data_IF_253664726544
#
_entry.id   IF_253664726544
#
_cell.length_a   1.000
_cell.length_b   1.000
_cell.length_c   1.000
_cell.angle_alpha   90.00
_cell.angle_beta   90.00
_cell.angle_gamma   90.00
#
_symmetry.space_group_name_H-M   'P 1'
#
loop_
_entity.id
_entity.type
_entity.pdbx_description
1 polymer ?
#
# COMPACT_ATOMS: atom_id res chain seq x y z
N UNK A 1 -12.34 10.33 15.64
CA UNK A 1 -13.55 10.35 14.91
C UNK A 1 -13.27 10.53 13.72
N UNK A 2 -12.73 11.89 13.08
CA UNK A 2 -12.62 11.96 11.50
C UNK A 2 -12.01 10.48 10.64
N UNK A 3 -10.84 10.40 10.99
CA UNK A 3 -10.22 8.75 10.43
C UNK A 3 -10.74 8.00 10.31
N UNK A 4 -12.25 7.50 11.04
CA UNK A 4 -12.69 6.38 10.93
C UNK A 4 -14.19 6.61 9.71
N UNK A 5 -14.33 7.50 10.01
CA UNK A 5 -15.14 8.11 8.95
C UNK A 5 -14.48 8.10 7.56
N UNK A 6 -13.70 8.96 7.54
CA UNK A 6 -12.54 8.37 6.10
C UNK A 6 -12.13 7.25 5.43
N UNK A 7 -11.80 6.24 6.41
CA UNK A 7 -11.70 5.09 6.22
C UNK A 7 -13.22 3.60 5.82
N UNK A 8 -14.19 4.26 6.42
CA UNK A 8 -15.39 3.75 5.72
C UNK A 8 -15.83 3.95 4.75
N UNK A 9 -15.38 5.64 4.40
CA UNK A 9 -15.86 6.09 3.31
C UNK A 9 -15.09 5.56 2.10
N UNK A 10 -13.64 4.94 2.61
CA UNK A 10 -12.81 4.56 1.29
C UNK A 10 -13.50 3.06 0.80
N UNK A 11 -13.53 2.30 2.42
CA UNK A 11 -14.09 1.28 1.93
C UNK A 11 -15.67 0.79 1.29
N UNK A 12 -16.12 2.14 1.55
CA UNK A 12 -17.41 2.05 0.74
C UNK A 12 -17.38 2.47 -0.72
N UNK A 13 -16.38 3.10 -1.07
CA UNK A 13 -15.85 3.40 -2.62
C UNK A 13 -15.00 2.55 -3.35
N UNK A 14 -14.15 1.66 -2.28
CA UNK A 14 -14.38 0.33 -2.89
C UNK A 14 -15.12 -0.64 -3.33
N UNK A 15 -16.56 -1.05 -2.39
CA UNK A 15 -17.16 -2.02 -2.27
C UNK A 15 -18.06 -1.60 -3.76
N UNK A 16 -18.11 -0.43 -3.36
CA UNK A 16 -18.73 0.48 -5.50
C UNK A 16 -17.78 0.28 -6.47
N UNK A 17 -16.81 0.44 -6.18
CA UNK A 17 -15.95 0.00 -7.50
C UNK A 17 -15.91 -1.36 -7.92
N UNK A 18 -16.19 -2.64 -6.95
CA UNK A 18 -16.00 -3.92 -6.94
C UNK A 18 -17.29 -4.24 -7.46
N UNK A 19 -18.27 -3.95 -7.72
CA UNK A 19 -19.75 -3.34 -8.06
C UNK A 19 -20.28 -3.23 -9.12
N UNK A 20 -19.57 -2.40 -9.37
CA UNK A 20 -19.45 -1.96 -10.71
C UNK A 20 -18.70 -2.41 -11.85
N UNK A 21 -19.50 -2.77 -13.26
CA UNK A 21 -18.66 -3.81 -14.04
C UNK A 21 -18.07 -2.89 -14.96
N UNK A 22 -16.94 -3.79 -15.45
CA UNK A 22 -15.93 -3.41 -16.52
C UNK A 22 -16.70 -3.10 -17.49
N UNK A 23 -16.47 -1.77 -18.31
CA UNK A 23 -17.46 -1.51 -19.59
C UNK A 23 -17.05 0.33 -19.78
N UNK A 24 -16.85 0.56 -20.90
CA UNK A 24 -16.21 1.73 -21.57
C UNK A 24 -17.31 2.88 -21.06
N UNK A 25 -18.65 2.72 -20.60
CA UNK A 25 -20.06 3.71 -20.59
C UNK A 25 -19.58 3.85 -18.87
N UNK A 26 -18.65 3.13 -18.28
CA UNK A 26 -18.85 2.86 -16.98
C UNK A 26 -16.99 3.32 -16.53
N UNK A 27 -16.46 3.54 -17.60
CA UNK A 27 -14.86 3.79 -17.12
C UNK A 27 -14.65 5.07 -16.31
N UNK A 28 -15.53 6.17 -16.78
CA UNK A 28 -15.25 7.71 -15.81
C UNK A 28 -15.76 7.41 -14.55
N UNK A 29 -16.58 6.91 -14.24
CA UNK A 29 -17.10 6.62 -12.86
C UNK A 29 -16.69 5.95 -12.25
N UNK A 30 -16.11 4.87 -12.38
CA UNK A 30 -14.53 3.89 -11.87
C UNK A 30 -13.60 4.89 -11.46
N UNK A 31 -13.32 5.60 -12.37
CA UNK A 31 -12.46 6.64 -11.95
C UNK A 31 -12.15 7.72 -11.20
N UNK A 32 -13.44 8.34 -11.37
CA UNK A 32 -13.66 9.02 -10.33
C UNK A 32 -13.66 8.63 -8.51
N UNK A 33 -14.31 6.80 -8.54
CA UNK A 33 -14.34 6.48 -7.43
C UNK A 33 -12.94 6.20 -6.83
N UNK A 34 -11.97 5.57 -7.99
CA UNK A 34 -10.89 5.48 -7.62
C UNK A 34 -9.87 6.95 -6.78
N UNK A 35 -10.29 8.04 -7.44
CA UNK A 35 -9.74 9.54 -7.18
C UNK A 35 -10.29 9.84 -5.83
N UNK A 36 -11.68 9.21 -5.79
CA UNK A 36 -12.36 9.00 -4.49
C UNK A 36 -11.72 8.37 -3.04
N UNK A 37 -11.44 7.26 -3.56
CA UNK A 37 -10.70 6.47 -2.81
C UNK A 37 -9.18 6.90 -2.69
N UNK A 38 -8.19 7.13 -3.34
CA UNK A 38 -7.54 7.61 -3.19
C UNK A 38 -7.42 9.03 -2.36
N UNK A 39 -7.57 10.01 -2.68
CA UNK A 39 -8.29 11.43 -1.73
C UNK A 39 -8.77 10.72 -0.40
N UNK A 40 -9.57 10.00 0.02
CA UNK A 40 -10.03 9.28 1.43
C UNK A 40 -9.04 8.82 1.83
N UNK A 41 -8.24 7.94 1.16
CA UNK A 41 -7.18 7.04 2.06
C UNK A 41 -5.80 8.32 2.14
N UNK A 42 -5.56 8.59 1.49
CA UNK A 42 -4.97 9.40 1.62
C UNK A 42 -4.97 10.85 2.99
N UNK A 43 -6.04 11.51 3.12
CA UNK A 43 -6.66 12.00 4.42
C UNK A 43 -7.25 10.83 5.29
N UNK A 44 -7.41 9.97 5.55
CA UNK A 44 -6.78 9.14 6.52
C UNK A 44 -6.10 8.61 7.44
N UNK A 45 -4.92 8.85 6.28
CA UNK A 45 -3.60 8.80 6.90
C UNK A 45 -2.89 9.38 8.12
N UNK A 46 -3.72 10.88 8.31
CA UNK A 46 -3.15 11.67 9.19
C UNK A 46 -4.35 11.32 10.67
N UNK A 47 -4.49 10.56 10.44
CA UNK A 47 -5.65 10.04 11.66
C UNK A 47 -4.76 9.83 13.06
N UNK A 48 -5.44 10.59 14.16
CA UNK A 48 -4.61 10.52 15.47
C UNK A 48 -3.47 9.34 15.97
N UNK A 49 -3.93 8.41 15.53
CA UNK A 49 -3.33 7.10 16.35
C UNK A 49 -1.60 7.17 15.29
N UNK A 50 -1.60 8.15 14.50
CA UNK A 50 0.01 8.10 14.40
C UNK A 50 0.93 9.04 14.74
N UNK A 51 1.47 8.22 16.04
CA UNK A 51 2.87 9.28 17.24
C UNK A 51 3.53 10.44 16.56
N UNK A 52 3.31 10.78 14.94
CA UNK A 52 4.31 11.51 15.09
C UNK A 52 3.41 12.78 14.29
N UNK A 53 2.26 12.80 14.34
CA UNK A 53 0.96 14.10 14.01
C UNK A 53 1.16 15.07 15.61
N UNK A 54 2.02 14.45 15.86
CA UNK A 54 1.65 15.49 17.93
C UNK A 54 2.72 16.69 17.29
N UNK A 55 2.70 17.44 16.28
CA UNK A 55 2.92 19.11 16.77
C UNK A 55 4.82 19.48 16.44
N UNK A 56 5.34 18.02 16.42
CA UNK A 56 6.69 18.47 16.48
C UNK A 56 7.60 17.95 15.62
N UNK A 57 7.05 17.11 14.99
CA UNK A 57 7.46 16.26 13.58
C UNK A 57 7.72 17.54 12.49
N UNK A 58 9.13 17.87 11.76
CA UNK A 58 9.57 18.54 10.83
C UNK A 58 8.41 18.28 9.57
N UNK A 59 7.81 19.59 8.94
CA UNK A 59 7.19 19.26 7.88
C UNK A 59 7.84 18.74 6.73
N UNK A 60 9.33 18.13 7.00
CA UNK A 60 9.41 17.56 5.67
C UNK A 60 9.47 16.38 5.23
N UNK A 61 8.81 15.84 6.32
CA UNK A 61 9.00 14.26 6.81
C UNK A 61 8.08 13.88 5.45
N UNK A 62 6.95 14.34 5.33
CA UNK A 62 5.75 13.95 4.65
C UNK A 62 6.28 14.28 3.12
N UNK A 63 6.58 15.20 2.44
CA UNK A 63 7.24 14.98 1.34
C UNK A 63 8.16 14.09 0.69
N UNK A 64 9.44 13.67 1.48
CA UNK A 64 10.46 13.12 1.76
C UNK A 64 10.22 11.43 1.70
N UNK A 65 8.92 11.08 2.70
CA UNK A 65 8.35 10.06 2.45
C UNK A 65 7.89 9.32 1.43
N UNK A 66 6.81 10.36 0.36
CA UNK A 66 6.75 10.48 -0.43
C UNK A 66 7.97 10.23 -2.03
N UNK A 67 8.76 10.99 -1.65
CA UNK A 67 9.46 10.91 -2.86
C UNK A 67 10.13 9.54 -2.94
N UNK A 68 11.16 9.00 -1.09
CA UNK A 68 11.05 7.59 -1.04
C UNK A 68 10.11 6.72 -1.65
N UNK A 69 9.08 6.76 -1.34
CA UNK A 69 8.32 5.57 -1.78
C UNK A 69 7.78 5.88 -3.43
N UNK A 70 8.08 6.54 -4.20
CA UNK A 70 7.83 7.11 -5.41
C UNK A 70 9.05 6.13 -6.12
N UNK A 71 10.85 6.69 -5.41
CA UNK A 71 11.88 6.00 -5.65
C UNK A 71 11.91 4.41 -5.51
N UNK A 72 11.36 4.22 -4.64
CA UNK A 72 11.70 2.75 -4.36
C UNK A 72 10.18 1.73 -4.97
N UNK A 73 9.21 2.12 -5.62
CA UNK A 73 8.25 1.89 -6.44
C UNK A 73 7.99 1.42 -7.64
N UNK A 74 8.95 2.86 -8.13
CA UNK A 74 9.17 3.02 -9.72
C UNK A 74 10.76 1.98 -9.28
N UNK A 75 11.65 1.83 -9.16
CA UNK A 75 12.89 0.81 -8.93
C UNK A 75 12.22 -0.58 -8.98
N UNK A 76 11.87 -0.90 -8.34
CA UNK A 76 11.01 -2.25 -7.77
C UNK A 76 9.99 -2.35 -9.32
N UNK A 77 8.77 -1.78 -9.72
CA UNK A 77 7.99 -1.72 -10.48
C UNK A 77 8.84 -2.03 -11.60
N UNK A 78 9.99 -1.01 -12.14
CA UNK A 78 10.72 -1.47 -13.90
C UNK A 78 11.28 -2.89 -13.31
N UNK A 79 12.19 -3.21 -11.97
CA UNK A 79 12.44 -4.65 -12.24
C UNK A 79 12.09 -5.42 -12.31
N UNK A 80 10.07 -5.30 -11.60
CA UNK A 80 9.07 -5.99 -12.29
C UNK A 80 9.22 -6.27 -13.90
N UNK A 81 9.18 -5.10 -14.52
CA UNK A 81 8.64 -4.96 -16.06
C UNK A 81 9.66 -5.56 -16.60
N UNK A 82 10.73 -5.80 -16.67
CA UNK A 82 11.95 -6.19 -17.15
C UNK A 82 12.69 -7.46 -16.89
N UNK A 83 11.77 -8.14 -15.84
CA UNK A 83 12.34 -9.37 -15.28
C UNK A 83 11.77 -10.97 -15.64
N UNK A 84 11.94 -11.81 -16.31
CA UNK A 84 11.38 -13.15 -17.03
C UNK A 84 9.71 -12.98 -16.51
N UNK A 85 8.83 -12.94 -17.97
CA UNK A 85 7.84 -13.64 -16.95
C UNK A 85 7.62 -14.56 -16.10
N UNK A 86 6.54 -14.46 -15.17
CA UNK A 86 6.47 -15.09 -13.77
C UNK A 86 7.67 -15.52 -12.97
N UNK A 87 8.40 -14.64 -12.72
CA UNK A 87 9.48 -14.83 -12.04
C UNK A 87 9.21 -14.99 -10.40
N UNK A 88 8.58 -13.57 -10.34
CA UNK A 88 7.97 -13.16 -8.69
C UNK A 88 7.00 -13.48 -8.62
N UNK A 89 5.75 -14.55 -9.34
CA UNK A 89 4.82 -14.94 -9.05
C UNK A 89 5.14 -15.93 -7.89
N UNK A 90 6.37 -16.67 -8.15
CA UNK A 90 6.72 -17.59 -6.89
C UNK A 90 6.87 -16.84 -5.87
N UNK A 91 7.24 -15.72 -5.51
CA UNK A 91 6.93 -14.94 -3.98
C UNK A 91 6.07 -15.16 -3.57
N UNK A 92 4.98 -14.89 -4.18
CA UNK A 92 3.83 -14.94 -3.61
C UNK A 92 3.41 -15.68 -2.00
N UNK A 93 3.82 -16.69 -2.31
CA UNK A 93 3.65 -18.14 -1.22
C UNK A 93 4.72 -17.35 -0.10
N UNK A 94 5.95 -17.05 -0.28
CA UNK A 94 6.79 -15.84 0.62
C UNK A 94 6.09 -15.06 1.16
N UNK A 95 5.67 -13.82 0.57
CA UNK A 95 5.14 -13.10 0.98
C UNK A 95 4.31 -12.71 1.80
N UNK A 96 3.35 -13.61 1.73
CA UNK A 96 2.09 -13.47 2.28
C UNK A 96 2.06 -14.44 3.79
N UNK A 97 2.68 -15.84 3.65
CA UNK A 97 3.40 -16.25 4.65
C UNK A 97 4.34 -15.03 5.48
N UNK A 98 5.06 -14.00 5.14
CA UNK A 98 6.01 -13.06 5.62
C UNK A 98 4.57 -11.74 6.19
N UNK A 99 3.14 -11.77 5.37
CA UNK A 99 2.42 -10.91 6.18
C UNK A 99 1.59 -11.87 7.54
N UNK A 100 1.80 -12.65 7.49
CA UNK A 100 1.15 -13.64 8.69
C UNK A 100 2.00 -13.44 9.74
N UNK A 101 2.81 -13.74 9.26
CA UNK A 101 4.03 -13.97 10.67
C UNK A 101 4.52 -12.36 10.78
N UNK A 102 4.04 -10.77 10.41
CA UNK A 102 4.00 -9.65 10.57
C UNK A 102 2.61 -9.55 11.51
N UNK A 103 1.66 -9.75 11.19
CA UNK A 103 0.21 -9.83 11.74
C UNK A 103 0.40 -10.64 13.27
N UNK A 104 1.02 -11.60 13.42
CA UNK A 104 1.07 -12.70 14.45
C UNK A 104 2.12 -11.74 15.62
N UNK A 105 3.27 -10.96 15.13
CA UNK A 105 4.05 -10.27 15.36
C UNK A 105 3.64 -9.23 15.93
N UNK A 106 2.64 -8.37 15.77
CA UNK A 106 1.68 -7.38 16.14
C UNK A 106 0.95 -7.48 17.22
N UNK A 107 0.29 -9.17 16.80
CA UNK A 107 -0.55 -9.41 18.12
C UNK A 107 0.47 -9.56 18.89
N UNK A 108 1.20 -10.66 19.86
CA UNK A 108 2.42 -10.42 20.14
C UNK A 108 2.92 -9.36 20.89
N UNK A 109 3.35 -7.97 19.93
CA UNK A 109 3.80 -6.77 20.54
C UNK A 109 2.89 -6.24 20.90
N UNK A 110 1.36 -6.50 20.81
CA UNK A 110 0.35 -5.35 21.75
C UNK A 110 0.18 -5.79 23.26
N UNK A 111 0.35 -6.94 23.49
CA UNK A 111 0.91 -7.43 24.73
C UNK A 111 2.24 -7.43 25.49
N UNK A 112 3.25 -7.62 24.64
CA UNK A 112 4.83 -7.24 25.52
C UNK A 112 5.06 -5.88 25.48
N UNK A 113 4.25 -5.01 24.05
CA UNK A 113 4.75 -3.49 24.58
C UNK A 113 6.62 -3.41 24.38
N UNK A 114 7.07 -4.10 23.24
CA UNK A 114 8.57 -3.74 23.00
C UNK A 114 8.99 -3.28 21.76
N UNK A 115 9.41 -1.86 21.93
CA UNK A 115 10.09 -0.98 21.13
C UNK A 115 10.43 -1.43 20.29
N UNK A 116 11.35 -2.52 20.37
CA UNK A 116 12.47 -3.38 19.45
C UNK A 116 11.86 -3.99 18.48
N UNK A 117 11.00 -4.73 18.79
CA UNK A 117 9.59 -5.99 18.26
C UNK A 117 8.99 -4.11 17.29
N UNK A 118 8.31 -3.29 17.77
CA UNK A 118 8.15 -2.91 16.79
C UNK A 118 8.50 -1.84 15.59
N UNK A 119 9.62 -1.46 15.89
CA UNK A 119 10.94 -0.69 15.19
C UNK A 119 11.14 -2.57 14.20
N UNK A 120 11.50 -3.37 14.40
CA UNK A 120 11.92 -4.72 13.42
C UNK A 120 10.72 -5.23 12.39
N UNK A 121 9.51 -4.72 13.41
CA UNK A 121 8.03 -4.89 12.04
C UNK A 121 8.08 -4.48 11.13
N UNK A 122 8.19 -2.57 11.43
CA UNK A 122 8.22 -1.62 10.74
C UNK A 122 9.14 -1.93 9.41
N UNK A 123 10.59 -2.34 9.63
CA UNK A 123 11.61 -2.86 8.47
C UNK A 123 11.20 -3.58 7.64
N UNK A 124 10.76 -4.60 8.48
CA UNK A 124 10.45 -5.64 7.51
C UNK A 124 8.75 -5.63 6.83
N UNK A 125 8.30 -4.88 7.09
CA UNK A 125 7.30 -4.64 6.56
C UNK A 125 7.56 -4.07 5.55
N UNK A 126 7.92 -2.71 5.22
CA UNK A 126 8.48 -2.46 4.38
C UNK A 126 9.04 -2.99 3.14
N UNK A 127 10.15 -3.97 3.60
CA UNK A 127 10.66 -4.96 2.95
C UNK A 127 9.56 -5.84 2.63
N UNK A 128 8.66 -6.52 2.56
CA UNK A 128 7.49 -7.21 2.44
C UNK A 128 7.07 -6.23 1.57
N UNK A 129 6.29 -5.26 1.89
CA UNK A 129 5.65 -4.27 0.76
C UNK A 129 6.09 -4.12 -0.98
N UNK A 130 7.59 -4.18 -0.22
CA UNK A 130 8.40 -3.77 -1.67
C UNK A 130 8.60 -5.19 -2.98
N UNK A 131 8.69 -6.67 -1.86
CA UNK A 131 8.23 -7.53 -2.67
C UNK A 131 7.03 -7.66 -3.15
N UNK A 132 5.86 -7.28 -2.37
CA UNK A 132 4.66 -6.98 -2.68
C UNK A 132 4.15 -5.76 -4.34
N UNK A 133 5.34 -5.26 -4.18
CA UNK A 133 4.82 -4.13 -5.48
C UNK A 133 5.73 -5.23 -6.47
N UNK A 134 7.03 -6.37 -6.74
CA UNK A 134 7.42 -6.57 -7.67
C UNK A 134 6.19 -8.28 -8.35
N UNK A 135 5.54 -8.33 -6.91
CA UNK A 135 4.61 -9.72 -7.34
C UNK A 135 3.10 -9.08 -8.34
N UNK A 136 2.78 -8.15 -7.51
CA UNK A 136 2.22 -7.63 -8.26
C UNK A 136 1.99 -6.60 -9.66
N UNK A 137 3.18 -6.16 -9.39
CA UNK A 137 3.53 -5.20 -11.33
C UNK A 137 3.60 -7.07 -11.86
N UNK A 138 4.15 -8.10 -11.94
CA UNK A 138 4.26 -9.52 -12.45
C UNK A 138 2.72 -10.07 -13.19
N UNK A 139 2.04 -10.26 -11.62
CA UNK A 139 0.21 -10.24 -11.51
C UNK A 139 -0.22 -9.48 -12.60
N UNK A 140 0.06 -8.50 -12.89
CA UNK A 140 -0.89 -7.73 -13.29
C UNK A 140 -0.27 -7.95 -14.92
N UNK A 141 0.77 -7.87 -15.34
CA UNK A 141 1.94 -8.47 -16.85
C UNK A 141 0.95 -9.76 -17.21
N UNK A 142 1.23 -10.28 -15.97
CA UNK A 142 -0.02 -11.25 -16.24
C UNK A 142 -1.55 -11.97 -16.52
N UNK A 143 -2.01 -11.30 -16.29
CA UNK A 143 -3.33 -10.62 -16.15
C UNK A 143 -3.41 -10.35 -17.48
N UNK A 144 -3.20 -9.07 -17.56
CA UNK A 144 -2.84 -8.61 -19.24
C UNK A 144 -2.58 -9.41 -20.63
N UNK A 145 -1.78 -10.10 -20.40
CA UNK A 145 -1.37 -11.16 -21.37
C UNK A 145 -2.37 -12.12 -21.30
N UNK A 146 -3.06 -12.84 -20.28
CA UNK A 146 -4.11 -13.21 -20.15
C UNK A 146 -5.86 -12.91 -21.09
N UNK A 147 -5.50 -11.84 -21.09
CA UNK A 147 -6.97 -11.00 -21.65
C UNK A 147 -7.38 -10.39 -20.91
N UNK A 148 -7.24 -9.93 -19.62
CA UNK A 148 -7.75 -9.27 -18.66
C UNK A 148 -6.93 -7.75 -18.77
N UNK A 149 -8.07 -6.64 -19.38
CA UNK A 149 -7.65 -5.12 -19.63
C UNK A 149 -8.68 -4.39 -18.54
N UNK A 150 -8.64 -5.09 -16.97
CA UNK A 150 -9.16 -3.59 -16.00
C UNK A 150 -8.03 -2.99 -15.94
N UNK A 151 -7.44 -2.36 -16.02
CA UNK A 151 -6.42 -0.91 -15.91
C UNK A 151 -6.70 -0.63 -14.35
N UNK A 152 -8.00 0.26 -14.27
CA UNK A 152 -8.43 0.79 -13.17
C UNK A 152 -8.23 0.01 -11.84
N UNK A 153 -8.61 -1.43 -11.82
CA UNK A 153 -8.49 -2.78 -11.16
C UNK A 153 -7.04 -2.76 -10.73
N UNK A 154 -6.64 -2.90 -11.97
CA UNK A 154 -4.36 -3.14 -11.52
C UNK A 154 -3.84 -1.53 -11.15
N UNK A 155 -4.64 -1.07 -11.32
CA UNK A 155 -3.98 0.51 -10.70
C UNK A 155 -4.61 0.62 -9.19
N UNK A 156 -5.45 0.11 -9.02
CA UNK A 156 -5.98 -0.25 -7.39
C UNK A 156 -4.67 -0.91 -6.70
N UNK A 157 -4.35 -2.31 -7.40
CA UNK A 157 -4.01 -2.93 -6.26
C UNK A 157 -2.27 -2.74 -6.56
N UNK A 158 -1.94 -1.42 -6.86
CA UNK A 158 -0.76 -0.90 -7.01
C UNK A 158 -0.71 0.34 -6.56
N UNK A 159 -1.96 0.91 -6.28
CA UNK A 159 -1.79 1.94 -4.97
C UNK A 159 -2.01 1.47 -4.14
N UNK A 160 -3.04 0.06 -3.24
CA UNK A 160 -2.62 -0.18 -2.25
C UNK A 160 -1.13 -0.25 -1.65
N UNK A 161 -0.28 -0.87 -2.75
CA UNK A 161 1.37 -1.07 -2.24
C UNK A 161 1.60 -0.04 -2.29
N UNK A 162 1.79 0.81 -3.21
CA UNK A 162 2.19 2.57 -2.93
C UNK A 162 2.06 2.71 -1.62
N UNK A 163 0.74 3.00 -0.86
CA UNK A 163 0.59 3.98 0.33
C UNK A 163 0.35 3.14 1.76
N UNK A 164 0.92 1.38 1.22
CA UNK A 164 1.30 0.98 2.45
C UNK A 164 3.28 1.34 2.54
N UNK A 165 3.76 0.95 1.50
CA UNK A 165 5.04 1.52 1.86
C UNK A 165 5.30 3.01 2.31
N UNK A 166 4.15 4.27 1.30
CA UNK A 166 4.43 5.82 2.15
C UNK A 166 4.12 5.52 3.74
N UNK A 167 2.71 4.83 4.17
CA UNK A 167 2.87 4.44 5.88
C UNK A 167 3.99 4.32 6.51
N UNK A 168 4.31 2.83 5.89
CA UNK A 168 5.77 2.31 6.47
C UNK A 168 7.00 3.67 6.49
N UNK A 169 7.15 4.02 5.39
CA UNK A 169 8.48 4.57 5.46
C UNK A 169 8.20 6.36 6.09
N UNK A 170 6.76 6.72 6.20
CA UNK A 170 6.80 7.83 6.91
C UNK A 170 6.46 7.26 8.49
N UNK A 171 6.58 6.42 8.93
CA UNK A 171 6.78 5.90 10.56
C UNK A 171 8.32 6.10 10.59
N UNK A 172 8.99 5.08 9.75
CA UNK A 172 10.28 4.98 10.12
C UNK A 172 11.01 6.39 9.95
N UNK A 173 10.74 7.14 9.25
CA UNK A 173 11.60 8.78 9.11
C UNK A 173 11.23 9.36 10.78
N UNK A 174 9.73 9.25 10.81
CA UNK A 174 9.11 9.98 11.90
C UNK A 174 9.85 9.33 13.44
N UNK A 175 10.56 8.40 13.17
CA UNK A 175 11.08 7.57 14.43
C UNK A 175 12.29 7.73 14.64
N UNK A 176 13.08 8.14 13.25
CA UNK A 176 14.52 8.97 13.47
C UNK A 176 15.34 9.94 13.74
N UNK A 177 13.99 10.99 13.69
CA UNK A 177 13.92 12.41 14.06
C UNK A 177 13.59 11.92 15.68
#
# INVERSE_FOLDING_TARGET
QFGLLTGLGALGLMVWLTATPHSRETEQKRLGMLVGFAFLTGSSTDAPQNPLTSLSSPPSIIPTAFLGTATIFACFSLSALYARRRSYLYLGGFLLSGLTLMLLSSLVNAFVRSSWLFTANLYVALMIMCGFVLFDTQLIIEKAESGDKDYIWHCVDLFLDFVNIFRELLMILGMSE
#
